data_IF_255784346977
#
_entry.id   IF_255784346977
#
_cell.length_a   1.000
_cell.length_b   1.000
_cell.length_c   1.000
_cell.angle_alpha   90.00
_cell.angle_beta   90.00
_cell.angle_gamma   90.00
#
_symmetry.space_group_name_H-M   'P 1'
#
loop_
_entity.id
_entity.type
_entity.pdbx_description
1 polymer ?
#
# COMPACT_ATOMS: atom_id res chain seq x y z
N UNK A 1 -55.39 -2.95 -21.67
CA UNK A 1 -54.83 -2.61 -20.12
C UNK A 1 -53.91 -3.54 -19.47
N UNK A 2 -53.22 -4.61 -20.25
CA UNK A 2 -52.35 -5.65 -19.65
C UNK A 2 -51.08 -5.01 -20.48
N UNK A 3 -51.05 -4.80 -21.75
CA UNK A 3 -49.49 -4.47 -22.41
C UNK A 3 -49.16 -2.99 -21.72
N UNK A 4 -49.71 -1.84 -21.30
CA UNK A 4 -48.92 -0.64 -20.27
C UNK A 4 -48.36 -0.93 -19.41
N UNK A 5 -49.07 -1.76 -18.66
CA UNK A 5 -48.29 -2.27 -17.15
C UNK A 5 -47.57 -2.97 -17.28
N UNK A 6 -47.30 -3.61 -18.22
CA UNK A 6 -45.86 -4.95 -18.69
C UNK A 6 -44.21 -3.48 -18.83
N UNK A 7 -45.04 -2.21 -19.55
CA UNK A 7 -43.65 -0.96 -20.21
C UNK A 7 -43.39 -0.33 -19.08
N UNK A 8 -44.10 -0.27 -17.79
CA UNK A 8 -43.54 0.54 -16.63
C UNK A 8 -43.02 -0.23 -15.83
N UNK A 9 -42.87 -1.51 -15.66
CA UNK A 9 -42.19 -2.53 -14.81
C UNK A 9 -40.82 -2.85 -15.31
N UNK A 10 -40.44 -2.76 -16.50
CA UNK A 10 -39.03 -2.66 -17.42
C UNK A 10 -38.99 -1.69 -17.43
N UNK A 11 -39.44 -0.02 -17.38
CA UNK A 11 -39.19 0.93 -17.59
C UNK A 11 -38.02 1.23 -16.26
N UNK A 12 -39.02 0.85 -15.19
CA UNK A 12 -38.67 0.79 -13.56
C UNK A 12 -37.27 -0.08 -13.08
N UNK A 13 -37.37 -1.06 -13.82
CA UNK A 13 -36.07 -2.00 -13.77
C UNK A 13 -34.84 -1.70 -13.97
N UNK A 14 -34.96 -0.91 -15.45
CA UNK A 14 -33.56 -0.11 -16.18
C UNK A 14 -33.24 1.33 -15.03
N UNK A 15 -33.52 1.88 -14.51
CA UNK A 15 -33.00 2.64 -13.71
C UNK A 15 -32.59 2.74 -12.60
N UNK A 16 -32.87 1.75 -11.99
CA UNK A 16 -32.85 0.77 -10.76
C UNK A 16 -30.83 0.20 -10.93
N UNK A 17 -30.54 -0.07 -12.16
CA UNK A 17 -29.19 -0.28 -13.19
C UNK A 17 -28.12 0.86 -12.31
N UNK A 18 -28.83 2.18 -12.34
CA UNK A 18 -27.71 3.42 -12.47
C UNK A 18 -27.88 3.42 -11.39
N UNK A 19 -27.61 2.77 -10.55
CA UNK A 19 -27.03 3.28 -9.13
C UNK A 19 -25.62 3.42 -9.42
N UNK A 20 -25.16 4.80 -9.70
CA UNK A 20 -24.01 5.42 -9.32
C UNK A 20 -22.96 4.25 -8.35
N UNK A 21 -21.73 4.09 -8.98
CA UNK A 21 -20.84 3.31 -8.41
C UNK A 21 -19.79 4.67 -8.58
N UNK A 22 -19.68 5.34 -7.86
CA UNK A 22 -18.49 6.12 -7.53
C UNK A 22 -17.39 5.19 -7.92
N UNK A 23 -16.24 6.16 -8.76
CA UNK A 23 -15.46 5.38 -9.15
C UNK A 23 -14.43 5.11 -8.10
N UNK A 24 -13.94 3.42 -7.69
CA UNK A 24 -13.11 3.41 -6.71
C UNK A 24 -11.53 4.09 -7.56
N UNK A 25 -11.26 5.23 -6.66
CA UNK A 25 -9.71 5.15 -6.67
C UNK A 25 -9.03 4.43 -6.08
N UNK A 26 -7.87 3.94 -6.49
CA UNK A 26 -6.85 2.91 -6.14
C UNK A 26 -5.68 3.63 -6.02
N UNK A 27 -5.67 5.37 -6.79
CA UNK A 27 -4.17 5.60 -6.34
C UNK A 27 -4.47 7.63 -6.67
N UNK A 28 -3.76 8.51 -5.99
CA UNK A 28 -4.03 9.47 -6.11
C UNK A 28 -3.17 9.89 -7.54
N UNK A 29 -2.20 9.31 -8.05
CA UNK A 29 -1.70 9.89 -9.20
C UNK A 29 -2.69 8.97 -10.68
N UNK A 30 -2.78 9.90 -11.40
CA UNK A 30 -4.20 9.46 -12.10
C UNK A 30 -3.64 8.26 -13.27
N UNK A 31 -2.29 8.87 -13.91
CA UNK A 31 -1.94 7.26 -14.35
C UNK A 31 -1.59 6.05 -13.99
N UNK A 32 -1.71 5.75 -12.71
CA UNK A 32 -1.28 4.56 -11.87
C UNK A 32 -3.02 3.74 -11.60
N UNK A 33 -4.07 5.13 -11.18
CA UNK A 33 -5.40 4.73 -11.28
C UNK A 33 -5.92 4.00 -12.50
N UNK A 34 -5.86 4.63 -13.62
CA UNK A 34 -6.14 4.67 -14.70
C UNK A 34 -5.51 2.90 -15.60
N UNK A 35 -4.12 2.85 -15.07
CA UNK A 35 -3.51 1.79 -15.34
C UNK A 35 -4.48 0.58 -13.98
N UNK A 36 -5.29 0.29 -12.63
CA UNK A 36 -5.43 0.23 -12.11
C UNK A 36 -6.47 -0.93 -13.00
N UNK A 37 -7.85 0.71 -13.63
CA UNK A 37 -9.04 0.43 -14.08
C UNK A 37 -8.91 -0.82 -15.46
N UNK A 38 -7.89 -0.24 -16.12
CA UNK A 38 -7.54 -1.30 -17.53
C UNK A 38 -7.08 -2.23 -17.05
N UNK A 39 -6.34 -2.78 -16.10
CA UNK A 39 -6.02 -4.26 -16.03
C UNK A 39 -6.63 -4.95 -14.45
N UNK A 40 -7.46 -3.93 -14.12
CA UNK A 40 -8.20 -4.71 -13.07
C UNK A 40 -8.52 -6.48 -12.77
N UNK A 41 -9.25 -7.16 -13.87
CA UNK A 41 -9.10 -8.67 -13.75
C UNK A 41 -7.75 -9.27 -13.49
N UNK A 42 -7.06 -8.63 -14.52
CA UNK A 42 -5.37 -9.12 -13.95
C UNK A 42 -4.73 -9.12 -12.66
N UNK A 43 -5.25 -7.82 -12.10
CA UNK A 43 -4.55 -7.69 -11.07
C UNK A 43 -5.15 -8.61 -9.61
N UNK A 44 -6.51 -8.43 -10.34
CA UNK A 44 -7.06 -9.51 -9.11
C UNK A 44 -7.11 -10.64 -8.94
N UNK A 45 -6.15 -11.65 -10.07
CA UNK A 45 -5.48 -12.38 -9.97
C UNK A 45 -4.13 -12.79 -9.91
N UNK A 46 -3.22 -12.06 -9.46
CA UNK A 46 -1.88 -11.81 -9.73
C UNK A 46 -1.23 -12.59 -8.59
N UNK A 47 -0.41 -13.18 -8.18
CA UNK A 47 0.42 -14.00 -7.28
C UNK A 47 1.47 -12.88 -7.21
N UNK A 48 2.22 -13.18 -6.03
CA UNK A 48 3.73 -12.56 -5.61
C UNK A 48 4.89 -12.52 -6.75
N UNK A 49 4.81 -13.54 -7.70
CA UNK A 49 5.84 -13.01 -8.77
C UNK A 49 5.14 -12.32 -9.69
N UNK A 50 3.89 -11.98 -9.83
CA UNK A 50 3.62 -10.98 -10.99
C UNK A 50 3.73 -9.25 -10.10
N UNK A 51 3.02 -9.60 -9.04
CA UNK A 51 3.04 -8.42 -8.27
C UNK A 51 4.72 -7.62 -7.91
N UNK A 52 5.74 -8.30 -7.31
CA UNK A 52 7.28 -8.13 -8.03
C UNK A 52 7.38 -7.56 -9.21
N UNK A 53 6.74 -8.10 -10.23
CA UNK A 53 6.90 -7.94 -11.80
C UNK A 53 6.50 -6.41 -11.95
N UNK A 54 5.57 -6.00 -11.27
CA UNK A 54 5.18 -4.39 -11.43
C UNK A 54 5.85 -3.51 -11.82
N UNK A 55 6.20 -2.90 -12.45
CA UNK A 55 6.78 -1.38 -12.71
C UNK A 55 6.71 -0.23 -12.10
N UNK A 56 7.94 -0.30 -10.96
CA UNK A 56 7.59 0.63 -10.16
C UNK A 56 6.44 0.79 -8.91
N UNK A 57 7.06 0.83 -7.67
CA UNK A 57 6.54 1.39 -6.46
C UNK A 57 5.23 1.83 -6.34
N UNK A 58 4.90 3.01 -6.91
CA UNK A 58 3.44 3.90 -7.37
C UNK A 58 2.15 2.37 -7.20
N UNK A 59 2.79 1.81 -8.73
CA UNK A 59 1.81 0.76 -9.78
C UNK A 59 1.48 -0.38 -8.48
N UNK A 60 2.45 -0.65 -8.02
CA UNK A 60 2.71 -2.13 -6.63
C UNK A 60 1.33 -1.19 -5.32
N UNK A 61 1.66 -0.51 -5.02
CA UNK A 61 0.59 0.44 -4.16
C UNK A 61 -0.92 0.21 -4.51
N UNK A 62 -0.66 0.87 -6.14
CA UNK A 62 -2.42 0.77 -6.18
C UNK A 62 -3.01 -0.63 -6.86
N UNK A 63 -1.84 -1.53 -6.89
CA UNK A 63 -2.32 -2.72 -7.14
C UNK A 63 -2.82 -3.81 -5.52
N UNK A 64 -1.87 -3.35 -4.80
CA UNK A 64 -2.10 -3.89 -3.42
C UNK A 64 -3.54 -3.43 -2.95
N UNK A 65 -4.23 -2.31 -3.22
CA UNK A 65 -5.40 -2.03 -2.68
C UNK A 65 -6.16 -2.55 -3.59
N UNK A 66 -6.09 -3.53 -4.40
CA UNK A 66 -7.81 -4.08 -5.48
C UNK A 66 -6.90 -5.33 -4.80
N UNK A 67 -6.00 -5.87 -4.08
CA UNK A 67 -6.40 -7.27 -3.64
C UNK A 67 -7.47 -7.51 -2.79
N UNK A 68 -7.46 -8.75 -2.68
CA UNK A 68 -8.16 -9.38 -1.38
C UNK A 68 -7.54 -9.09 -0.03
N UNK A 69 -7.68 -9.37 1.20
CA UNK A 69 -7.40 -9.40 2.18
C UNK A 69 -6.17 -10.78 2.56
N UNK A 70 -6.69 -11.71 1.60
CA UNK A 70 -5.98 -13.22 1.73
C UNK A 70 -4.30 -12.56 0.54
N UNK A 71 -5.10 -12.10 -0.57
CA UNK A 71 -3.66 -11.68 -1.33
C UNK A 71 -3.04 -10.66 -0.84
N UNK A 72 -3.27 -9.58 0.23
CA UNK A 72 -2.68 -8.91 0.52
C UNK A 72 -0.93 -9.70 1.75
N UNK A 73 -2.07 -10.52 2.38
CA UNK A 73 -1.36 -11.43 3.68
C UNK A 73 0.15 -12.07 2.17
N UNK A 74 -0.68 -13.02 2.08
CA UNK A 74 0.23 -13.80 1.27
C UNK A 74 1.55 -12.83 0.10
N UNK A 75 1.33 -11.93 0.01
CA UNK A 75 2.47 -11.22 -0.44
C UNK A 75 3.76 -10.61 0.42
N UNK A 76 2.73 -10.79 1.57
CA UNK A 76 4.14 -10.45 2.74
C UNK A 76 4.48 -11.81 3.47
N UNK A 77 3.49 -12.68 3.24
CA UNK A 77 4.44 -14.21 3.57
C UNK A 77 5.02 -14.64 3.06
N UNK A 78 4.45 -14.08 1.18
CA UNK A 78 5.98 -14.63 0.27
C UNK A 78 7.15 -14.27 0.45
N UNK A 79 7.27 -13.03 0.92
CA UNK A 79 7.94 -12.16 1.16
C UNK A 79 9.01 -12.49 1.94
N UNK A 80 8.83 -13.08 2.82
CA UNK A 80 9.46 -13.91 4.30
C UNK A 80 9.92 -15.16 3.99
N UNK A 81 9.02 -15.48 3.32
CA UNK A 81 9.47 -16.98 3.12
C UNK A 81 10.78 -17.23 2.05
N UNK A 82 10.81 -15.95 1.16
CA UNK A 82 11.88 -15.56 0.22
C UNK A 82 12.79 -15.02 0.99
N UNK A 83 13.01 -13.70 2.12
CA UNK A 83 14.23 -13.54 3.03
C UNK A 83 14.26 -14.40 4.14
N UNK A 84 13.64 -15.53 4.08
CA UNK A 84 14.28 -16.43 5.47
C UNK A 84 15.47 -17.25 4.46
N UNK A 85 15.70 -17.35 3.33
CA UNK A 85 16.41 -17.92 2.41
C UNK A 85 17.56 -17.48 2.36
N UNK A 86 18.41 -16.32 2.76
CA UNK A 86 19.44 -15.55 2.88
C UNK A 86 19.88 -15.86 4.43
N UNK A 87 21.28 -15.24 4.13
CA UNK A 87 22.38 -15.94 5.41
C UNK A 87 22.26 -14.84 6.38
N UNK A 88 20.90 -14.86 7.39
CA UNK A 88 20.71 -14.54 8.52
C UNK A 88 21.07 -15.36 9.95
N UNK A 89 21.33 -14.83 10.46
CA UNK A 89 22.21 -15.33 11.80
C UNK A 89 21.02 -16.13 12.22
N UNK A 90 20.97 -16.97 13.49
CA UNK A 90 19.84 -17.67 14.15
C UNK A 90 18.35 -16.95 14.93
N UNK A 91 19.57 -15.56 15.17
CA UNK A 91 18.66 -14.96 16.29
C UNK A 91 17.79 -13.77 15.32
N UNK A 92 18.47 -13.26 14.45
CA UNK A 92 18.00 -13.05 13.06
C UNK A 92 16.67 -13.34 12.58
N UNK A 93 16.57 -14.86 11.98
CA UNK A 93 16.16 -15.52 11.61
C UNK A 93 14.99 -16.04 12.26
N UNK A 94 15.16 -16.22 13.87
CA UNK A 94 14.08 -16.24 14.85
C UNK A 94 12.88 -15.04 15.06
N UNK A 95 13.83 -13.61 14.59
CA UNK A 95 12.61 -12.42 14.65
C UNK A 95 12.57 -11.83 13.51
N UNK A 96 12.55 -12.67 12.38
CA UNK A 96 11.86 -12.56 11.13
C UNK A 96 10.97 -13.69 10.84
N UNK A 97 10.95 -14.83 11.60
CA UNK A 97 9.90 -15.83 11.92
C UNK A 97 8.69 -15.44 12.53
N UNK A 98 9.35 -14.10 13.85
CA UNK A 98 8.23 -13.49 14.63
C UNK A 98 7.55 -12.50 13.83
N UNK A 99 8.05 -11.80 12.58
CA UNK A 99 7.52 -10.86 11.81
C UNK A 99 6.23 -12.04 10.88
N UNK A 100 6.58 -13.24 10.34
CA UNK A 100 5.69 -14.14 10.40
C UNK A 100 4.90 -14.79 10.95
N UNK A 101 5.14 -14.75 11.73
CA UNK A 101 3.80 -15.39 13.23
C UNK A 101 3.11 -13.72 13.22
N UNK A 102 3.84 -12.72 13.17
CA UNK A 102 2.89 -11.30 13.65
C UNK A 102 1.68 -11.42 12.80
N UNK A 103 2.17 -11.38 11.35
CA UNK A 103 1.33 -11.16 9.93
C UNK A 103 0.31 -12.09 9.75
N UNK A 104 0.42 -13.72 10.45
CA UNK A 104 -0.59 -14.73 10.19
C UNK A 104 -1.53 -14.63 11.66
N UNK A 105 -0.87 -13.88 13.10
CA UNK A 105 -2.13 -13.87 14.17
C UNK A 105 -2.69 -12.40 13.58
N UNK A 106 -2.46 -11.78 12.77
CA UNK A 106 -3.04 -10.26 13.02
C UNK A 106 -3.36 -10.12 11.39
N UNK A 107 -4.57 -11.92 10.58
CA UNK A 107 -5.19 -11.07 9.32
C UNK A 107 -5.79 -10.08 9.30
N UNK A 108 -6.17 -10.11 10.10
CA UNK A 108 -7.64 -8.87 10.20
C UNK A 108 -7.11 -7.55 10.18
N UNK A 109 -5.96 -7.28 10.19
CA UNK A 109 -5.07 -5.96 9.78
C UNK A 109 -5.75 -5.73 7.94
N UNK A 110 -5.48 -6.74 6.99
CA UNK A 110 -5.85 -7.14 5.68
C UNK A 110 -7.23 -6.57 5.51
N UNK A 111 -8.32 -7.10 6.72
CA UNK A 111 -9.74 -6.77 5.98
C UNK A 111 -10.31 -5.21 5.38
N UNK A 112 -11.30 -5.31 4.98
CA UNK A 112 -11.59 -3.77 4.30
C UNK A 112 -12.04 -3.24 6.12
N UNK A 113 -11.88 -2.03 5.98
CA UNK A 113 -11.75 -1.19 6.72
C UNK A 113 -13.69 -0.37 6.50
N UNK A 114 -14.47 -0.89 7.49
CA UNK A 114 -16.22 -0.44 7.28
C UNK A 114 -16.03 1.04 7.89
N UNK A 115 -15.61 1.62 9.56
CA UNK A 115 -15.78 2.65 9.56
C UNK A 115 -14.15 3.27 10.20
N UNK A 116 -14.20 4.40 10.49
CA UNK A 116 -13.28 5.45 11.01
C UNK A 116 -13.11 5.02 11.99
N UNK A 117 -13.60 4.90 13.06
CA UNK A 117 -13.44 4.31 14.39
C UNK A 117 -12.57 2.77 14.45
N UNK A 118 -12.68 1.84 13.16
CA UNK A 118 -12.00 0.63 13.08
C UNK A 118 -11.37 0.87 12.30
N UNK A 119 -10.85 1.76 11.52
CA UNK A 119 -9.41 2.44 10.77
C UNK A 119 -8.75 2.78 12.02
N UNK A 120 -9.33 3.64 12.76
CA UNK A 120 -8.21 4.03 13.86
C UNK A 120 -7.67 3.13 15.03
N UNK A 121 -8.32 2.18 15.15
CA UNK A 121 -8.58 0.81 15.94
C UNK A 121 -7.47 -0.10 15.50
N UNK A 122 -7.40 -0.23 14.03
CA UNK A 122 -6.74 -1.48 12.98
C UNK A 122 -4.84 -0.46 13.20
N UNK A 123 -5.11 1.02 12.92
CA UNK A 123 -3.99 1.63 12.52
C UNK A 123 -2.87 1.48 14.25
N UNK A 124 -3.27 2.18 15.10
CA UNK A 124 -2.86 1.87 16.68
C UNK A 124 -2.10 0.87 16.65
N UNK A 125 -3.03 -0.59 16.87
CA UNK A 125 -3.00 -2.38 16.61
C UNK A 125 -1.61 -2.22 16.11
N UNK A 126 -1.57 -1.98 14.91
CA UNK A 126 -0.36 -2.42 13.62
C UNK A 126 0.69 -1.28 14.25
N UNK A 127 0.72 -0.19 14.44
CA UNK A 127 1.57 0.64 14.72
C UNK A 127 2.46 0.26 16.26
N UNK A 128 1.33 0.00 16.85
CA UNK A 128 1.88 -0.72 18.63
C UNK A 128 2.75 -2.10 18.06
N UNK A 129 2.11 -2.95 17.62
CA UNK A 129 2.55 -4.52 17.29
C UNK A 129 4.05 -3.98 16.76
N UNK A 130 4.28 -3.19 15.65
CA UNK A 130 5.22 -2.92 14.84
C UNK A 130 6.59 -2.59 15.18
N UNK A 131 5.95 -1.54 15.85
CA UNK A 131 6.87 -1.06 17.27
C UNK A 131 7.93 -1.36 17.83
N UNK A 132 7.08 -2.22 18.78
CA UNK A 132 7.84 -3.16 19.59
C UNK A 132 8.75 -4.41 18.75
N UNK A 133 8.16 -4.94 17.93
CA UNK A 133 9.14 -5.66 17.11
C UNK A 133 10.05 -4.71 16.48
N UNK A 134 10.01 -3.44 15.94
CA UNK A 134 11.17 -2.48 15.54
C UNK A 134 12.17 -2.63 16.43
N UNK A 135 12.11 -2.10 17.63
CA UNK A 135 12.32 -1.74 18.76
C UNK A 135 13.60 -3.53 19.42
N UNK A 136 13.01 -4.36 19.25
CA UNK A 136 13.85 -5.43 19.44
C UNK A 136 15.19 -5.68 18.20
N UNK A 137 14.10 -5.38 16.96
CA UNK A 137 15.72 -5.25 15.80
C UNK A 137 16.65 -4.05 16.20
N UNK A 138 16.33 -2.80 16.59
CA UNK A 138 17.30 -1.67 16.61
C UNK A 138 18.14 -2.06 18.02
N UNK A 139 17.63 -2.52 19.34
CA UNK A 139 18.35 -2.55 20.53
C UNK A 139 18.87 -3.95 20.65
N UNK A 140 18.26 -4.94 20.26
CA UNK A 140 19.12 -6.56 20.26
C UNK A 140 19.90 -7.15 19.22
N UNK A 141 19.23 -6.72 17.55
CA UNK A 141 19.96 -7.01 16.79
C UNK A 141 20.91 -6.22 16.01
N UNK A 142 21.41 -4.81 16.40
CA UNK A 142 21.61 -3.67 15.60
C UNK A 142 21.46 -3.36 14.48
N UNK A 143 20.04 -3.84 14.07
CA UNK A 143 19.32 -3.55 12.83
C UNK A 143 19.50 -1.87 12.49
N UNK A 144 19.40 -1.72 11.30
CA UNK A 144 19.56 -0.90 10.77
C UNK A 144 18.46 -0.33 10.26
N UNK A 145 17.74 0.86 10.48
CA UNK A 145 16.43 1.41 9.50
C UNK A 145 16.10 0.90 8.26
N UNK A 146 17.35 0.55 6.89
CA UNK A 146 17.34 -0.03 6.19
C UNK A 146 16.59 -1.08 5.79
N UNK A 147 17.38 -1.85 7.21
CA UNK A 147 16.91 -3.04 7.13
C UNK A 147 15.35 -3.88 7.68
N UNK A 148 15.05 -2.45 8.86
CA UNK A 148 13.69 -2.67 9.33
C UNK A 148 12.85 -2.79 8.40
N UNK A 149 12.96 -1.47 7.29
CA UNK A 149 12.56 -1.04 5.98
C UNK A 149 12.02 -1.97 5.12
N UNK A 150 13.23 -3.02 5.13
CA UNK A 150 13.68 -3.70 3.79
C UNK A 150 12.85 -4.81 4.10
N UNK A 151 12.38 -5.61 5.63
CA UNK A 151 11.56 -6.84 5.77
C UNK A 151 10.39 -5.98 6.44
N UNK A 152 10.05 -4.81 6.66
CA UNK A 152 8.52 -4.73 7.52
C UNK A 152 7.87 -3.68 6.22
N UNK A 153 8.29 -2.44 5.83
CA UNK A 153 7.48 -1.42 5.07
C UNK A 153 7.42 -1.43 3.79
N UNK A 154 8.54 -2.17 2.80
CA UNK A 154 8.31 -2.74 1.87
C UNK A 154 7.76 -4.06 1.52
N UNK A 155 6.60 -4.26 0.08
CA UNK A 155 6.41 -5.57 0.08
C UNK A 155 7.64 -6.35 -1.01
N UNK A 156 8.84 -5.37 -1.30
CA UNK A 156 9.80 -5.51 -2.75
C UNK A 156 10.60 -6.75 -1.80
N UNK A 157 10.94 -7.49 -2.68
CA UNK A 157 12.13 -8.45 -2.38
C UNK A 157 13.42 -8.16 -2.06
N UNK A 158 13.55 -8.44 -0.94
CA UNK A 158 15.31 -8.25 -0.49
C UNK A 158 16.24 -9.08 -0.86
N UNK A 159 17.41 -8.27 -1.07
CA UNK A 159 18.34 -8.89 -1.83
C UNK A 159 19.07 -9.34 -1.15
N UNK A 160 19.63 -8.33 0.30
CA UNK A 160 20.64 -9.30 1.28
C UNK A 160 20.32 -8.66 2.32
N UNK A 161 21.13 -9.25 3.41
CA UNK A 161 20.76 -8.90 5.00
C UNK A 161 21.30 -7.55 5.56
N UNK A 162 22.08 -6.98 4.54
CA UNK A 162 22.21 -5.27 4.78
C UNK A 162 21.03 -4.56 4.57
N UNK A 163 19.84 -5.05 3.83
CA UNK A 163 19.42 -4.41 3.90
C UNK A 163 18.71 -3.83 2.60
N UNK A 164 19.13 -4.03 1.55
CA UNK A 164 19.13 -3.59 0.04
C UNK A 164 17.70 -4.50 -0.61
N UNK A 165 17.21 -4.07 -1.34
CA UNK A 165 15.84 -4.22 -2.26
C UNK A 165 15.82 -4.02 -2.91
N UNK A 166 15.03 -4.88 -3.69
CA UNK A 166 14.77 -4.25 -5.09
C UNK A 166 13.45 -3.36 -5.27
N UNK A 167 13.71 -2.22 -5.06
CA UNK A 167 12.57 -1.04 -5.22
C UNK A 167 12.93 -0.64 -7.29
N UNK A 168 11.77 0.06 -7.21
CA UNK A 168 11.79 0.73 -8.08
C UNK A 168 11.13 1.71 -8.27
N UNK A 169 12.08 2.89 -8.29
CA UNK A 169 11.41 4.03 -8.40
C UNK A 169 11.28 4.44 -9.69
N UNK A 170 10.88 5.55 -10.46
CA UNK A 170 10.45 6.48 -11.64
C UNK A 170 11.60 7.17 -11.16
N UNK A 171 12.80 6.92 -11.35
CA UNK A 171 14.28 8.18 -11.68
C UNK A 171 13.90 8.32 -13.10
N UNK A 172 13.58 9.70 -13.02
CA UNK A 172 13.63 10.77 -14.06
C UNK A 172 12.50 11.98 -13.80
N UNK A 173 11.89 11.96 -13.82
CA UNK A 173 10.45 13.39 -13.04
C UNK A 173 10.42 14.15 -12.04
N UNK A 174 11.68 14.14 -11.11
CA UNK A 174 12.07 15.24 -10.12
C UNK A 174 13.10 16.15 -10.83
N UNK A 175 13.40 16.25 -11.88
CA UNK A 175 13.99 17.61 -11.95
C UNK A 175 13.10 18.91 -10.93
N UNK A 176 13.69 19.37 -10.23
CA UNK A 176 12.80 20.15 -9.27
C UNK A 176 12.19 21.29 -10.11
N UNK A 177 10.36 20.84 -10.26
CA UNK A 177 10.34 21.91 -10.92
C UNK A 177 10.09 23.21 -10.20
N UNK A 178 11.04 24.01 -10.95
CA UNK A 178 10.56 25.92 -10.25
C UNK A 178 9.09 26.01 -10.40
N UNK A 179 8.57 25.83 -9.23
CA UNK A 179 7.33 25.55 -8.75
C UNK A 179 6.44 26.36 -9.35
N UNK A 180 5.68 26.57 -10.59
CA UNK A 180 5.53 27.93 -11.05
C UNK A 180 4.11 28.43 -10.04
N UNK A 181 4.46 29.63 -9.55
CA UNK A 181 3.62 30.67 -9.05
C UNK A 181 2.31 31.05 -9.47
N UNK A 182 1.64 29.51 -9.73
CA UNK A 182 0.41 30.02 -10.28
C UNK A 182 -0.65 30.93 -9.24
N UNK A 183 -1.56 32.26 -9.39
CA UNK A 183 -2.76 32.37 -8.75
C UNK A 183 -3.83 31.45 -8.40
N UNK A 184 -3.25 30.56 -7.26
CA UNK A 184 -3.90 28.92 -7.45
C UNK A 184 -3.75 28.07 -6.54
N UNK A 185 -1.95 28.30 -6.15
CA UNK A 185 -0.92 26.94 -5.96
C UNK A 185 -0.85 26.55 -7.06
N UNK A 186 0.29 25.49 -6.74
CA UNK A 186 0.85 24.40 -8.00
C UNK A 186 0.01 23.87 -8.21
N UNK A 187 -0.03 22.77 -9.40
CA UNK A 187 -1.09 21.80 -9.96
C UNK A 187 -0.71 20.76 -8.79
N UNK A 188 -1.06 20.26 -7.96
CA UNK A 188 -0.64 19.11 -6.89
C UNK A 188 -1.16 17.96 -7.43
N UNK A 189 -2.23 18.04 -8.66
CA UNK A 189 -2.67 16.39 -9.17
C UNK A 189 -1.79 15.79 -9.42
N UNK A 190 -0.15 15.69 -9.70
CA UNK A 190 0.78 14.63 -10.10
C UNK A 190 1.55 14.08 -9.16
N UNK A 191 1.19 14.91 -7.75
CA UNK A 191 2.16 13.73 -6.79
C UNK A 191 1.33 12.75 -6.20
N UNK A 192 2.55 11.73 -6.16
CA UNK A 192 2.15 10.48 -5.59
C UNK A 192 2.22 10.53 -4.24
N UNK A 193 1.21 10.47 -3.10
CA UNK A 193 1.21 10.21 -1.88
C UNK A 193 1.76 8.92 -1.58
N UNK A 194 3.06 8.76 -0.97
CA UNK A 194 3.97 7.62 -0.92
C UNK A 194 4.24 7.12 0.34
N UNK A 195 4.33 8.20 1.46
CA UNK A 195 4.64 7.74 2.72
C UNK A 195 3.26 8.38 3.53
N UNK A 196 3.39 7.57 5.32
CA UNK A 196 2.30 7.61 6.35
C UNK A 196 3.52 8.82 6.74
N UNK A 197 2.00 9.87 7.39
CA UNK A 197 2.78 11.11 8.54
C UNK A 197 3.31 10.84 10.17
N UNK A 198 2.38 9.86 10.33
CA UNK A 198 2.82 8.98 11.65
C UNK A 198 3.86 8.15 11.83
N UNK A 199 4.68 7.65 10.84
CA UNK A 199 5.42 6.79 10.67
C UNK A 199 6.36 7.14 9.42
N UNK A 200 6.93 7.73 9.58
CA UNK A 200 8.07 8.40 8.71
C UNK A 200 9.33 7.41 8.14
N UNK A 201 8.90 6.48 7.07
CA UNK A 201 9.68 6.00 6.29
C UNK A 201 10.19 6.17 4.90
N UNK A 202 10.35 7.88 4.57
CA UNK A 202 10.75 8.18 3.64
C UNK A 202 12.53 7.52 3.69
N UNK A 203 13.24 7.43 2.15
CA UNK A 203 14.45 7.18 2.23
C UNK A 203 15.34 8.34 1.96
N UNK A 204 14.57 9.02 1.73
CA UNK A 204 15.53 10.52 1.66
C UNK A 204 14.66 11.99 2.10
N UNK A 205 14.78 12.63 3.03
CA UNK A 205 13.85 14.14 3.51
C UNK A 205 13.27 13.48 4.65
N UNK A 206 12.32 14.01 4.70
CA UNK A 206 10.80 13.61 5.65
C UNK A 206 9.45 13.74 4.59
N UNK A 207 8.37 13.00 5.69
CA UNK A 207 6.81 12.48 5.36
C UNK A 207 6.43 14.04 5.22
N UNK A 208 5.84 15.01 4.74
CA UNK A 208 5.34 16.10 4.89
C UNK A 208 3.74 16.06 4.55
N UNK A 209 2.81 16.61 4.92
CA UNK A 209 1.77 16.77 4.33
C UNK A 209 1.49 17.87 3.59
N UNK A 210 1.21 17.42 2.15
CA UNK A 210 0.92 17.85 1.07
C UNK A 210 -0.05 18.11 -0.20
N UNK A 211 -1.18 18.11 -0.48
CA UNK A 211 -2.08 18.09 -1.70
C UNK A 211 -2.42 16.46 -1.48
N UNK A 212 -2.43 15.72 -0.95
CA UNK A 212 -2.84 14.03 -0.57
C UNK A 212 -4.37 13.75 -0.28
N UNK A 213 -4.89 13.61 -1.89
CA UNK A 213 -6.20 12.71 -1.73
C UNK A 213 -6.08 11.77 -0.94
N UNK A 214 -7.54 11.52 -1.13
CA UNK A 214 -7.59 9.59 -0.11
C UNK A 214 -7.47 8.41 -0.94
N UNK A 215 -6.93 7.96 -1.46
CA UNK A 215 -6.80 6.77 -2.28
C UNK A 215 -7.25 5.71 -1.28
N UNK A 216 -7.46 5.80 -0.29
CA UNK A 216 -8.08 5.16 0.57
C UNK A 216 -7.25 3.95 1.25
N UNK A 217 -6.94 3.29 1.93
CA UNK A 217 -6.28 2.52 3.27
C UNK A 217 -5.37 1.67 2.43
N UNK A 218 -3.79 1.55 3.15
CA UNK A 218 -2.86 0.30 2.31
C UNK A 218 -2.30 1.50 1.58
N UNK A 219 -1.07 0.57 1.20
CA UNK A 219 -0.14 1.43 0.12
C UNK A 219 0.90 1.89 1.43
N UNK A 220 1.00 2.59 2.24
CA UNK A 220 1.87 3.10 3.15
C UNK A 220 2.42 2.01 4.50
N UNK A 221 3.29 3.24 5.30
CA UNK A 221 3.38 2.36 6.74
C UNK A 221 3.85 1.17 6.79
N UNK A 222 3.60 0.76 7.81
CA UNK A 222 3.75 -0.43 8.32
C UNK A 222 3.05 -1.96 7.57
N UNK A 223 3.53 -2.64 7.05
CA UNK A 223 3.04 -3.55 6.47
C UNK A 223 2.26 -2.97 4.87
N UNK A 224 2.14 -1.71 4.70
CA UNK A 224 1.38 -1.50 3.62
C UNK A 224 0.22 -1.29 3.97
N UNK A 225 -0.45 -1.26 5.28
CA UNK A 225 -1.81 -1.09 5.53
C UNK A 225 -2.26 0.09 5.81
N UNK A 226 -1.77 0.76 6.15
CA UNK A 226 -1.87 2.81 6.68
C UNK A 226 -1.81 3.73 5.23
N UNK A 227 -2.84 4.50 5.63
CA UNK A 227 -2.57 5.63 4.70
C UNK A 227 -1.89 6.03 4.23
N UNK A 228 -1.67 6.45 2.99
CA UNK A 228 -0.47 7.41 2.04
C UNK A 228 -0.92 8.58 2.32
N UNK A 229 -0.75 9.59 3.26
CA UNK A 229 -1.36 10.95 3.68
C UNK A 229 -0.37 11.78 3.36
N UNK A 230 1.00 11.27 3.15
CA UNK A 230 2.01 12.50 2.80
C UNK A 230 2.98 12.28 1.51
N UNK A 231 3.70 13.58 1.32
CA UNK A 231 5.14 12.89 0.04
C UNK A 231 6.62 12.99 1.10
N UNK A 232 7.03 12.27 0.51
CA UNK A 232 8.71 12.65 0.90
C UNK A 232 9.13 13.25 0.21
N UNK A 233 9.91 14.44 1.17
CA UNK A 233 10.64 15.67 0.51
C UNK A 233 11.76 16.05 1.04
#
# INVERSE_FOLDING_TARGET
MKTTLNLFIVSFAALLLSACSEEMKYSCSPEANAWVERNLSEIKQMNRAQFCAIPYDEYQRAAFRVFSPQQRMQVWLGKITETLKLGWNAAERAHIVKLQEIITEHGDWFEPRTSKMQAEEVDDDISLTMFEWAEYAYETLHWTREQVYALAVTPNAVQSTDGKVAQKFRLGELEDPEIPEKPGGPDWGNLTCECNLDHDFCWSGTCTAKGCGDPGTGGCGWVWMQKCNGLCM
#
